data_IF_491283899439
#
_entry.id   IF_491283899439
#
_cell.length_a   1.000
_cell.length_b   1.000
_cell.length_c   1.000
_cell.angle_alpha   90.00
_cell.angle_beta   90.00
_cell.angle_gamma   90.00
#
_symmetry.space_group_name_H-M   'P 1'
#
loop_
_entity.id
_entity.type
_entity.pdbx_description
1 polymer ?
#
# COMPACT_ATOMS: atom_id res chain seq x y z
N UNK A 1 14.08 -32.63 13.74
CA UNK A 1 15.62 -31.67 14.49
C UNK A 1 15.03 -31.56 16.00
N UNK A 2 15.32 -32.04 16.65
CA UNK A 2 15.65 -31.89 18.05
C UNK A 2 16.21 -30.57 18.61
N UNK A 3 15.26 -29.51 18.68
CA UNK A 3 16.11 -28.38 19.52
C UNK A 3 16.14 -28.65 21.00
N UNK A 4 17.68 -28.20 21.34
CA UNK A 4 18.21 -28.74 22.40
C UNK A 4 17.81 -27.58 23.45
N UNK A 5 17.13 -28.16 24.29
CA UNK A 5 16.48 -26.97 25.03
C UNK A 5 17.76 -26.42 25.95
N UNK A 6 18.00 -24.90 25.77
CA UNK A 6 19.05 -24.27 26.11
C UNK A 6 18.94 -24.59 27.80
N UNK A 7 20.84 -24.82 28.64
CA UNK A 7 20.05 -24.93 29.99
C UNK A 7 19.89 -23.97 31.18
N UNK A 8 18.54 -23.63 31.08
CA UNK A 8 18.47 -22.51 32.28
C UNK A 8 19.31 -22.41 33.44
N UNK A 9 19.91 -23.49 33.76
CA UNK A 9 20.76 -23.82 34.75
C UNK A 9 21.93 -23.27 34.90
N UNK A 10 22.75 -23.05 33.83
CA UNK A 10 24.13 -22.32 33.70
C UNK A 10 23.99 -20.47 34.11
N UNK A 11 23.10 -20.33 33.24
CA UNK A 11 22.73 -18.58 34.00
C UNK A 11 22.01 -18.40 35.44
N UNK A 12 21.84 -18.98 36.24
CA UNK A 12 21.44 -19.34 37.67
C UNK A 12 22.21 -19.42 38.53
N UNK A 13 23.06 -20.52 38.03
CA UNK A 13 24.23 -20.42 38.79
C UNK A 13 25.15 -19.69 38.63
N UNK A 14 25.58 -18.70 37.02
CA UNK A 14 26.79 -17.95 37.22
C UNK A 14 25.99 -16.92 38.43
N UNK A 15 24.73 -16.43 38.31
CA UNK A 15 24.31 -15.12 38.84
C UNK A 15 24.33 -15.51 40.63
N UNK A 16 24.31 -16.52 40.97
CA UNK A 16 24.02 -17.49 42.50
C UNK A 16 25.78 -16.96 42.52
N UNK A 17 26.60 -17.84 42.14
CA UNK A 17 27.96 -17.69 41.92
C UNK A 17 28.59 -16.10 42.24
N UNK A 18 28.46 -15.30 41.32
CA UNK A 18 28.78 -14.10 41.37
C UNK A 18 28.13 -13.18 42.71
N UNK A 19 27.12 -13.51 43.06
CA UNK A 19 26.34 -13.00 44.26
C UNK A 19 27.18 -13.27 45.63
N UNK A 20 27.40 -14.89 45.57
CA UNK A 20 27.97 -15.41 46.54
C UNK A 20 29.85 -14.95 46.66
N UNK A 21 30.32 -14.91 45.75
CA UNK A 21 31.78 -13.93 45.45
C UNK A 21 31.76 -12.90 46.16
N UNK A 22 31.14 -11.64 46.02
CA UNK A 22 30.85 -10.72 45.99
C UNK A 22 30.41 -10.36 47.41
N UNK A 23 30.01 -11.25 48.24
CA UNK A 23 29.24 -11.38 49.43
C UNK A 23 30.11 -12.22 50.52
N UNK A 24 31.13 -13.12 50.09
CA UNK A 24 32.20 -13.20 50.84
C UNK A 24 33.26 -12.49 51.09
N UNK A 25 33.62 -11.71 49.74
CA UNK A 25 34.78 -10.44 49.63
C UNK A 25 34.23 -9.76 50.30
N UNK A 26 32.93 -9.32 50.49
CA UNK A 26 32.48 -7.81 50.97
C UNK A 26 32.91 -8.03 52.48
N UNK A 27 32.43 -9.26 53.70
CA UNK A 27 32.64 -9.83 54.47
C UNK A 27 33.95 -10.21 54.98
N UNK A 28 34.60 -10.15 54.35
CA UNK A 28 36.03 -11.06 54.41
C UNK A 28 36.98 -9.10 54.63
N UNK A 29 36.63 -8.61 53.79
CA UNK A 29 37.13 -7.11 53.48
C UNK A 29 36.52 -6.33 54.68
N UNK A 30 35.10 -6.69 55.33
CA UNK A 30 35.03 -5.72 56.81
C UNK A 30 35.79 -6.43 57.76
N UNK A 31 35.82 -7.86 58.15
CA UNK A 31 36.70 -8.44 59.08
C UNK A 31 37.96 -7.66 58.73
N UNK A 32 38.59 -7.88 58.06
CA UNK A 32 40.37 -7.44 57.88
C UNK A 32 40.12 -5.69 58.13
N UNK A 33 38.99 -5.16 57.44
CA UNK A 33 39.07 -3.43 58.28
C UNK A 33 39.66 -3.46 59.74
N UNK A 34 38.07 -4.08 60.51
CA UNK A 34 38.18 -3.71 62.01
C UNK A 34 38.99 -4.51 62.81
N UNK A 35 39.85 -5.19 61.98
CA UNK A 35 41.29 -5.81 62.51
C UNK A 35 42.23 -4.82 62.62
N UNK A 36 42.35 -4.40 61.17
CA UNK A 36 43.10 -3.25 60.93
C UNK A 36 42.89 -2.44 62.00
N UNK A 37 41.63 -1.99 62.40
CA UNK A 37 41.32 -0.51 63.40
C UNK A 37 41.16 -0.75 64.67
N UNK A 38 41.87 -2.07 64.89
CA UNK A 38 42.48 -2.75 66.42
C UNK A 38 43.86 -2.33 66.60
N UNK A 39 44.24 -3.14 65.53
CA UNK A 39 46.14 -3.02 65.60
C UNK A 39 46.46 -1.19 65.82
N UNK A 40 45.79 -0.37 65.09
CA UNK A 40 46.10 0.70 64.62
C UNK A 40 46.01 1.61 66.32
N UNK A 41 45.24 1.08 66.87
CA UNK A 41 44.40 1.85 68.37
C UNK A 41 45.68 1.01 69.52
N UNK A 42 46.15 -0.36 69.13
CA UNK A 42 46.95 -1.05 69.89
C UNK A 42 48.45 -1.02 70.29
N UNK A 43 49.29 0.12 69.04
CA UNK A 43 51.09 0.01 68.90
C UNK A 43 50.94 1.29 68.57
N UNK A 44 52.24 2.01 69.90
CA UNK A 44 52.47 3.32 70.01
C UNK A 44 53.63 3.59 68.75
N UNK A 45 54.38 2.67 68.08
CA UNK A 45 56.04 2.66 67.07
C UNK A 45 55.30 2.03 66.12
N UNK A 46 56.19 3.19 64.96
CA UNK A 46 55.39 2.92 64.00
C UNK A 46 56.31 1.64 62.86
N UNK A 47 57.34 1.46 63.45
CA UNK A 47 57.77 0.23 62.70
C UNK A 47 56.99 -1.17 63.42
N UNK A 48 56.50 -1.28 63.99
CA UNK A 48 55.80 -2.51 64.64
C UNK A 48 54.26 -2.23 64.57
N UNK A 49 53.38 -1.35 64.12
CA UNK A 49 52.57 -0.75 63.24
C UNK A 49 52.67 -1.59 61.96
N UNK A 50 53.91 -1.05 61.12
CA UNK A 50 53.51 -1.66 59.91
C UNK A 50 53.89 -2.75 59.19
N UNK A 51 54.97 -3.50 60.66
CA UNK A 51 54.90 -5.22 60.35
C UNK A 51 53.72 -5.89 60.92
N UNK A 52 52.66 -5.22 61.64
CA UNK A 52 51.46 -6.15 61.89
C UNK A 52 50.75 -5.49 60.98
N UNK A 53 50.64 -4.57 60.01
CA UNK A 53 49.80 -4.32 59.14
C UNK A 53 49.81 -5.33 57.77
N UNK A 54 51.05 -6.19 57.54
CA UNK A 54 51.48 -5.97 56.35
C UNK A 54 50.47 -7.27 55.64
N UNK A 55 50.13 -8.50 56.72
CA UNK A 55 49.05 -9.72 56.41
C UNK A 55 47.88 -9.24 56.09
N UNK A 56 47.44 -7.82 56.95
CA UNK A 56 46.31 -7.59 56.33
C UNK A 56 45.92 -6.63 55.29
N UNK A 57 46.74 -5.71 54.69
CA UNK A 57 47.33 -5.05 53.69
C UNK A 57 47.00 -6.39 52.43
N UNK A 58 47.85 -7.44 52.35
CA UNK A 58 47.65 -8.31 51.62
C UNK A 58 46.43 -8.92 51.35
N UNK A 59 45.97 -9.57 52.25
CA UNK A 59 44.32 -10.11 52.63
C UNK A 59 42.94 -8.73 52.09
N UNK A 60 43.25 -7.57 52.48
CA UNK A 60 42.96 -6.52 51.72
C UNK A 60 42.74 -6.68 49.87
N UNK A 61 44.15 -6.62 49.34
CA UNK A 61 44.54 -7.15 48.49
C UNK A 61 43.59 -8.34 47.98
N UNK A 62 42.97 -9.44 48.14
CA UNK A 62 42.50 -10.97 47.92
C UNK A 62 41.33 -10.53 47.94
N UNK A 63 40.76 -10.24 48.69
CA UNK A 63 39.24 -9.59 48.97
C UNK A 63 38.72 -8.84 48.05
N UNK A 64 39.64 -7.26 47.97
CA UNK A 64 39.56 -6.71 46.56
C UNK A 64 38.85 -7.56 44.91
N UNK A 65 40.33 -8.30 45.03
CA UNK A 65 40.41 -9.23 43.66
C UNK A 65 39.17 -9.98 43.55
N UNK A 66 38.88 -10.75 44.79
CA UNK A 66 37.45 -11.38 44.62
C UNK A 66 36.18 -10.96 44.13
N UNK A 67 36.22 -9.48 44.83
CA UNK A 67 34.72 -8.98 44.21
C UNK A 67 35.04 -8.28 43.14
N UNK A 68 36.17 -7.79 42.54
CA UNK A 68 36.06 -7.73 41.28
C UNK A 68 36.09 -9.02 40.30
N UNK A 69 36.45 -9.65 40.91
CA UNK A 69 36.03 -10.70 39.13
C UNK A 69 34.66 -11.26 40.00
N UNK A 70 33.85 -11.04 41.07
CA UNK A 70 32.37 -11.08 40.95
C UNK A 70 31.88 -10.51 39.85
N UNK A 71 32.32 -9.09 40.42
CA UNK A 71 31.58 -8.09 39.56
C UNK A 71 31.75 -8.04 37.70
N UNK A 72 32.84 -8.81 37.29
CA UNK A 72 32.94 -8.85 36.47
C UNK A 72 32.41 -10.27 35.65
N UNK A 73 31.80 -11.21 36.38
CA UNK A 73 30.83 -12.51 36.34
C UNK A 73 29.54 -11.53 36.16
N UNK A 74 29.34 -11.34 36.91
CA UNK A 74 27.72 -10.56 36.85
C UNK A 74 27.42 -9.45 35.95
N UNK A 75 28.78 -8.86 35.42
CA UNK A 75 28.65 -7.88 34.06
C UNK A 75 28.51 -8.85 32.63
N UNK A 76 29.64 -9.82 32.42
CA UNK A 76 29.29 -10.28 31.46
C UNK A 76 27.75 -11.63 31.35
N UNK A 77 27.45 -11.64 32.49
CA UNK A 77 25.62 -12.33 32.76
C UNK A 77 24.67 -11.99 32.14
N UNK A 78 25.09 -10.09 32.49
CA UNK A 78 23.89 -9.05 32.06
C UNK A 78 24.54 -8.93 30.74
N UNK A 79 25.59 -8.36 29.85
CA UNK A 79 25.74 -9.06 28.89
C UNK A 79 24.94 -9.93 27.92
N UNK A 80 24.97 -10.79 28.02
CA UNK A 80 24.50 -12.55 27.79
C UNK A 80 23.31 -12.30 27.83
N UNK A 81 22.53 -12.16 28.97
CA UNK A 81 20.83 -11.56 28.93
C UNK A 81 21.14 -10.51 28.36
N UNK A 82 21.53 -9.44 27.97
CA UNK A 82 20.64 -8.13 26.69
C UNK A 82 21.03 -8.85 25.25
N UNK A 83 22.13 -9.79 25.67
CA UNK A 83 22.18 -9.76 23.87
C UNK A 83 21.31 -10.88 23.58
N UNK A 84 20.54 -11.84 24.37
CA UNK A 84 19.63 -13.11 23.90
C UNK A 84 18.31 -12.72 23.88
N UNK A 85 17.90 -11.23 24.84
CA UNK A 85 16.67 -10.76 24.57
C UNK A 85 16.84 -9.79 23.14
N UNK A 86 17.34 -9.02 23.23
CA UNK A 86 17.96 -8.24 21.66
C UNK A 86 17.99 -9.23 20.08
N UNK A 87 18.27 -10.75 20.25
CA UNK A 87 18.27 -11.88 19.31
C UNK A 87 16.98 -12.29 19.09
N UNK A 88 16.17 -12.24 20.44
CA UNK A 88 14.72 -12.85 20.22
C UNK A 88 13.97 -11.68 19.41
N UNK A 89 13.88 -10.17 20.08
CA UNK A 89 13.23 -9.27 19.40
C UNK A 89 13.42 -8.51 17.58
N UNK A 90 15.04 -9.22 17.67
CA UNK A 90 15.00 -9.18 16.14
C UNK A 90 13.99 -10.52 15.13
N UNK A 91 14.23 -11.32 15.71
CA UNK A 91 13.41 -12.90 15.31
C UNK A 91 12.18 -12.99 15.36
N UNK A 92 11.61 -11.67 16.44
CA UNK A 92 10.00 -11.72 16.58
C UNK A 92 9.59 -10.44 15.38
N UNK A 93 10.48 -9.54 15.48
CA UNK A 93 10.57 -8.26 14.10
C UNK A 93 10.49 -8.84 13.02
N UNK A 94 11.57 -9.60 12.27
CA UNK A 94 11.84 -10.19 11.25
C UNK A 94 10.24 -10.86 11.11
N UNK A 95 9.91 -11.73 11.70
CA UNK A 95 8.69 -12.98 11.29
C UNK A 95 7.30 -11.70 11.40
N UNK A 96 7.26 -10.89 12.14
CA UNK A 96 5.94 -10.06 11.90
C UNK A 96 6.27 -9.38 10.61
N UNK A 97 6.88 -8.67 10.07
CA UNK A 97 7.64 -8.37 8.88
C UNK A 97 7.15 -9.35 7.52
N UNK A 98 7.68 -10.35 7.95
CA UNK A 98 7.14 -11.56 6.65
C UNK A 98 5.65 -12.15 6.39
N UNK A 99 5.13 -11.66 8.02
CA UNK A 99 3.82 -11.95 7.82
C UNK A 99 2.90 -10.40 7.52
N UNK A 100 3.47 -9.56 7.97
CA UNK A 100 2.71 -8.62 6.59
C UNK A 100 2.90 -8.65 5.63
N UNK A 101 4.09 -8.72 4.81
CA UNK A 101 4.34 -9.21 2.96
C UNK A 101 3.32 -10.44 2.88
N UNK A 102 3.26 -11.39 3.70
CA UNK A 102 2.28 -12.35 3.10
C UNK A 102 0.63 -12.00 2.90
N UNK A 103 0.52 -11.07 4.53
CA UNK A 103 -1.16 -10.72 4.38
C UNK A 103 -1.24 -9.95 2.93
N UNK A 104 -0.19 -8.53 2.49
CA UNK A 104 -0.61 -7.93 1.54
C UNK A 104 -0.44 -9.00 0.06
N UNK A 105 0.23 -9.88 -0.11
CA UNK A 105 0.25 -10.98 -1.06
C UNK A 105 -1.31 -11.74 -1.11
N UNK A 106 -1.42 -12.07 -0.22
CA UNK A 106 -2.96 -12.70 -0.22
C UNK A 106 -4.32 -11.95 -0.21
N UNK A 107 -4.04 -10.47 0.27
CA UNK A 107 -5.15 -9.63 -0.46
C UNK A 107 -4.92 -9.05 -1.47
N UNK A 108 -3.99 -8.89 -1.85
CA UNK A 108 -3.31 -8.63 -3.49
C UNK A 108 -4.06 -10.12 -4.36
N UNK A 109 -3.66 -10.98 -3.97
CA UNK A 109 -3.84 -12.59 -5.19
C UNK A 109 -6.27 -12.69 -4.73
N UNK A 110 -6.43 -12.13 -3.21
CA UNK A 110 -7.47 -12.91 -3.20
C UNK A 110 -8.47 -11.08 -4.15
N UNK A 111 -7.64 -9.95 -4.32
CA UNK A 111 -8.63 -9.07 -5.06
C UNK A 111 -8.62 -9.30 -6.52
N UNK A 112 -7.13 -9.77 -7.37
CA UNK A 112 -7.07 -10.38 -8.85
C UNK A 112 -7.98 -11.56 -8.44
N UNK A 113 -8.04 -12.42 -8.39
CA UNK A 113 -9.11 -14.05 -8.20
C UNK A 113 -10.39 -13.08 -8.24
N UNK A 114 -11.11 -11.95 -7.66
CA UNK A 114 -12.52 -11.66 -7.50
C UNK A 114 -12.39 -10.73 -8.60
N UNK A 115 -11.77 -9.86 -9.14
CA UNK A 115 -11.44 -9.53 -11.10
C UNK A 115 -11.76 -10.43 -12.19
N UNK A 116 -11.06 -11.73 -11.87
CA UNK A 116 -10.16 -12.52 -12.69
C UNK A 116 -12.19 -13.23 -12.93
N UNK A 117 -12.98 -13.65 -11.65
CA UNK A 117 -14.09 -13.98 -11.79
C UNK A 117 -14.94 -13.17 -12.55
N UNK A 118 -15.18 -11.88 -12.10
CA UNK A 118 -15.72 -10.83 -12.26
C UNK A 118 -15.66 -10.51 -13.90
N UNK A 119 -14.41 -11.06 -14.78
CA UNK A 119 -14.12 -10.48 -15.71
C UNK A 119 -14.78 -11.79 -16.90
N UNK A 120 -14.34 -12.78 -16.35
CA UNK A 120 -14.93 -14.60 -16.94
C UNK A 120 -16.48 -14.60 -17.29
N UNK A 121 -17.04 -14.39 -15.89
CA UNK A 121 -18.51 -13.83 -15.94
C UNK A 121 -18.71 -12.95 -16.37
N UNK A 122 -18.65 -11.84 -16.28
CA UNK A 122 -18.92 -10.44 -17.54
C UNK A 122 -18.81 -11.08 -18.66
N UNK A 123 -18.20 -11.73 -19.18
CA UNK A 123 -17.78 -11.63 -20.75
C UNK A 123 -19.02 -12.33 -21.59
N UNK A 124 -19.24 -13.17 -20.65
CA UNK A 124 -20.25 -14.29 -21.02
C UNK A 124 -21.77 -13.74 -21.01
N UNK A 125 -22.32 -13.16 -19.42
CA UNK A 125 -23.39 -12.24 -19.17
C UNK A 125 -23.37 -11.45 -20.05
N UNK A 126 -22.44 -10.05 -20.57
CA UNK A 126 -22.59 -9.06 -21.65
C UNK A 126 -22.90 -9.63 -22.77
N UNK A 127 -22.51 -11.01 -23.21
CA UNK A 127 -22.94 -11.18 -24.50
C UNK A 127 -24.33 -11.71 -24.80
N UNK A 128 -25.10 -12.29 -23.78
CA UNK A 128 -26.49 -12.74 -23.14
C UNK A 128 -26.95 -11.47 -23.33
N UNK A 129 -26.70 -10.76 -22.39
CA UNK A 129 -27.47 -9.42 -21.87
C UNK A 129 -27.55 -7.88 -23.42
N UNK A 130 -26.58 -8.24 -24.49
CA UNK A 130 -26.63 -7.80 -26.01
C UNK A 130 -27.47 -8.31 -26.65
N UNK A 131 -27.82 -9.48 -26.78
CA UNK A 131 -28.80 -10.38 -27.56
C UNK A 131 -29.93 -10.04 -27.14
N UNK A 132 -30.14 -9.83 -25.37
CA UNK A 132 -31.42 -9.35 -25.86
C UNK A 132 -32.03 -7.72 -25.83
N UNK A 133 -30.58 -6.92 -25.64
CA UNK A 133 -31.50 -5.53 -25.44
C UNK A 133 -31.00 -5.15 -26.72
N UNK A 134 -30.66 -5.26 -28.24
CA UNK A 134 -30.49 -5.68 -29.41
C UNK A 134 -32.15 -5.35 -30.19
N UNK A 135 -32.81 -6.37 -29.75
CA UNK A 135 -33.91 -6.25 -30.72
C UNK A 135 -35.10 -5.78 -29.79
N UNK A 136 -34.91 -5.57 -28.47
CA UNK A 136 -36.01 -4.39 -27.37
C UNK A 136 -35.14 -2.93 -28.02
N UNK A 137 -34.17 -2.85 -28.66
CA UNK A 137 -33.75 -1.45 -29.44
C UNK A 137 -34.51 -1.25 -30.43
N UNK A 138 -34.68 -2.50 -31.14
CA UNK A 138 -34.81 -2.79 -32.71
C UNK A 138 -36.27 -2.48 -32.42
N UNK A 139 -37.25 -3.16 -32.17
CA UNK A 139 -38.62 -2.70 -31.69
C UNK A 139 -39.38 -1.40 -31.38
N UNK A 140 -38.22 -1.27 -29.99
CA UNK A 140 -38.60 0.24 -30.16
C UNK A 140 -38.55 1.26 -30.89
N UNK A 141 -37.50 1.03 -31.81
CA UNK A 141 -37.15 1.98 -33.00
C UNK A 141 -38.44 2.46 -34.09
N UNK A 142 -38.30 0.91 -34.17
CA UNK A 142 -39.55 0.39 -35.39
C UNK A 142 -41.11 0.89 -35.25
N UNK A 143 -40.85 0.68 -33.92
CA UNK A 143 -42.59 1.08 -33.07
C UNK A 143 -42.70 2.66 -33.54
N UNK A 144 -41.43 3.44 -32.34
CA UNK A 144 -41.39 4.62 -32.83
C UNK A 144 -41.80 5.86 -33.88
N UNK A 145 -41.55 5.12 -35.18
CA UNK A 145 -41.32 5.39 -37.06
C UNK A 145 -42.84 5.29 -36.96
N UNK A 146 -43.70 4.38 -36.29
CA UNK A 146 -45.07 3.50 -36.64
C UNK A 146 -46.44 4.07 -35.92
N UNK A 147 -45.80 5.18 -34.55
CA UNK A 147 -46.63 5.40 -34.10
C UNK A 147 -47.04 7.09 -35.14
N UNK A 148 -48.51 7.38 -34.44
CA UNK A 148 -49.27 8.49 -34.85
C UNK A 148 -49.10 9.33 -34.02
N UNK A 149 -48.70 10.72 -35.01
CA UNK A 149 -48.31 11.85 -33.99
C UNK A 149 -48.98 12.47 -32.79
N UNK A 150 -50.60 11.50 -32.95
CA UNK A 150 -51.46 11.91 -31.99
C UNK A 150 -51.37 10.95 -30.62
N UNK A 151 -50.51 9.87 -30.58
CA UNK A 151 -50.40 9.49 -29.64
C UNK A 151 -49.26 9.47 -28.92
N UNK A 152 -49.30 10.70 -28.14
CA UNK A 152 -48.37 10.99 -27.54
C UNK A 152 -47.47 10.29 -26.24
N UNK A 153 -48.54 9.63 -25.61
CA UNK A 153 -48.46 8.46 -24.13
C UNK A 153 -47.83 7.47 -24.48
N UNK A 154 -47.92 6.56 -25.62
CA UNK A 154 -47.12 5.57 -26.31
C UNK A 154 -46.06 5.82 -26.64
N UNK A 155 -45.62 7.25 -27.42
CA UNK A 155 -44.59 7.53 -27.96
C UNK A 155 -43.36 8.06 -26.68
N UNK A 156 -43.80 8.49 -25.99
CA UNK A 156 -43.16 8.79 -24.92
C UNK A 156 -42.86 7.66 -23.76
N UNK A 157 -43.70 6.77 -23.77
CA UNK A 157 -43.25 4.87 -23.38
C UNK A 157 -42.14 4.29 -24.13
N UNK A 158 -42.25 4.37 -25.13
CA UNK A 158 -41.28 3.62 -25.93
C UNK A 158 -40.44 4.46 -26.42
N UNK A 159 -39.81 5.37 -26.33
CA UNK A 159 -38.40 6.75 -25.87
C UNK A 159 -37.83 6.17 -24.72
N UNK A 160 -38.63 5.94 -23.97
CA UNK A 160 -37.83 5.83 -22.46
C UNK A 160 -37.52 4.33 -22.44
N UNK A 161 -38.27 3.16 -23.04
CA UNK A 161 -37.76 2.10 -22.88
C UNK A 161 -36.76 2.04 -23.98
N UNK A 162 -36.27 2.91 -25.03
CA UNK A 162 -34.97 2.93 -26.06
C UNK A 162 -34.60 3.53 -25.09
N UNK A 163 -34.48 4.56 -24.33
CA UNK A 163 -33.24 5.05 -23.82
C UNK A 163 -32.69 4.37 -22.53
N UNK A 164 -33.63 3.63 -21.76
CA UNK A 164 -33.42 2.89 -20.93
C UNK A 164 -32.75 1.72 -20.99
N UNK A 165 -32.60 0.94 -22.07
CA UNK A 165 -32.13 0.02 -23.35
C UNK A 165 -30.94 0.43 -24.18
N UNK A 166 -30.54 1.60 -24.01
CA UNK A 166 -29.13 2.54 -24.36
C UNK A 166 -28.29 3.04 -23.40
N UNK A 167 -29.02 2.53 -22.81
CA UNK A 167 -28.03 3.36 -20.66
C UNK A 167 -27.94 1.65 -20.37
N UNK A 168 -28.89 0.83 -20.61
CA UNK A 168 -27.95 -0.39 -20.11
C UNK A 168 -27.05 -1.40 -20.83
N UNK A 169 -27.14 -1.03 -22.54
CA UNK A 169 -26.54 -1.17 -22.96
C UNK A 169 -24.74 -0.81 -23.01
N UNK A 170 -24.66 0.77 -22.49
CA UNK A 170 -23.88 1.23 -22.47
C UNK A 170 -22.46 0.60 -21.04
N UNK A 171 -23.80 0.53 -19.96
CA UNK A 171 -22.76 -0.35 -19.06
C UNK A 171 -22.38 -1.68 -18.83
N UNK A 172 -23.50 -2.26 -19.41
CA UNK A 172 -22.69 -3.41 -20.10
C UNK A 172 -21.42 -4.24 -21.21
N UNK A 173 -21.37 -3.03 -21.73
CA UNK A 173 -19.89 -2.75 -22.67
C UNK A 173 -18.93 -2.16 -21.76
N UNK A 174 -18.91 -1.38 -20.76
CA UNK A 174 -18.37 -0.91 -19.59
C UNK A 174 -17.66 -2.23 -18.82
N UNK A 175 -18.79 -2.98 -18.21
CA UNK A 175 -18.57 -4.18 -18.24
C UNK A 175 -17.62 -5.52 -18.42
N UNK A 176 -18.18 -5.34 -19.94
CA UNK A 176 -17.50 -6.63 -21.00
C UNK A 176 -15.86 -5.93 -21.17
N UNK A 177 -15.87 -4.94 -21.12
CA UNK A 177 -14.28 -3.78 -21.08
C UNK A 177 -13.30 -4.09 -19.79
N UNK A 178 -13.54 -4.74 -18.62
CA UNK A 178 -13.07 -5.31 -17.82
C UNK A 178 -12.74 -6.57 -18.05
N UNK A 179 -13.51 -7.61 -18.47
CA UNK A 179 -13.35 -8.82 -19.17
C UNK A 179 -11.82 -8.67 -20.08
N UNK A 180 -11.94 -7.72 -20.97
CA UNK A 180 -10.89 -7.39 -21.63
C UNK A 180 -9.47 -7.28 -21.76
N UNK A 181 -9.34 -6.50 -20.32
CA UNK A 181 -8.01 -6.43 -19.86
C UNK A 181 -6.91 -7.81 -20.17
N UNK A 182 -7.68 -8.79 -20.37
CA UNK A 182 -6.71 -10.14 -19.84
C UNK A 182 -6.23 -10.42 -21.63
N UNK A 183 -6.75 -10.02 -22.84
CA UNK A 183 -6.69 -10.54 -24.58
C UNK A 183 -5.48 -9.79 -24.96
N UNK A 184 -4.13 -10.84 -25.00
CA UNK A 184 -3.15 -10.38 -25.59
C UNK A 184 -2.99 -8.45 -26.15
N UNK A 185 -2.68 -8.38 -25.00
CA UNK A 185 -2.19 -6.58 -25.71
C UNK A 185 -0.56 -6.35 -26.28
N UNK A 186 -0.85 -5.64 -27.30
CA UNK A 186 0.26 -5.35 -28.04
C UNK A 186 0.59 -4.35 -27.15
N UNK A 187 1.85 -4.54 -26.40
CA UNK A 187 2.68 -3.28 -26.25
C UNK A 187 3.71 -2.56 -27.03
N UNK A 188 3.02 -1.72 -27.08
CA UNK A 188 3.96 -0.55 -28.21
C UNK A 188 4.40 1.29 -27.37
N UNK A 189 5.13 1.46 -28.11
CA UNK A 189 5.96 2.79 -27.43
C UNK A 189 5.02 3.87 -27.37
N UNK A 190 4.73 4.03 -26.60
CA UNK A 190 3.13 5.39 -26.35
C UNK A 190 4.02 6.92 -26.10
N UNK A 191 3.63 7.96 -26.30
CA UNK A 191 4.03 9.03 -25.75
C UNK A 191 2.59 9.44 -24.78
N UNK A 192 2.61 10.06 -23.78
CA UNK A 192 1.24 10.05 -23.15
C UNK A 192 0.82 11.47 -23.33
N UNK A 193 1.50 12.51 -23.58
CA UNK A 193 0.88 13.98 -24.19
C UNK A 193 0.02 13.25 -25.73
N UNK A 194 0.49 12.99 -26.31
CA UNK A 194 -0.37 12.25 -27.77
C UNK A 194 -1.17 11.60 -26.81
N UNK A 195 -1.48 10.78 -26.08
CA UNK A 195 -2.60 9.75 -25.50
C UNK A 195 -3.38 10.96 -24.63
N UNK A 196 -2.67 12.03 -24.11
CA UNK A 196 -3.79 12.86 -23.42
C UNK A 196 -4.43 13.89 -24.33
N UNK A 197 -4.09 14.20 -25.66
CA UNK A 197 -5.19 14.62 -26.74
C UNK A 197 -5.95 14.21 -27.28
N UNK A 198 -5.77 13.16 -27.78
CA UNK A 198 -6.31 11.90 -28.42
C UNK A 198 -7.23 11.57 -27.52
N UNK A 199 -7.21 11.47 -26.39
CA UNK A 199 -8.31 10.95 -25.70
C UNK A 199 -9.07 12.11 -24.99
N UNK A 200 -9.02 13.18 -25.02
CA UNK A 200 -9.44 14.53 -24.50
C UNK A 200 -10.52 14.46 -25.83
N UNK A 201 -10.06 13.99 -27.02
CA UNK A 201 -10.92 15.19 -28.39
C UNK A 201 -12.54 13.46 -28.37
N UNK A 202 -11.93 12.55 -28.26
CA UNK A 202 -12.93 11.02 -27.09
C UNK A 202 -13.83 11.63 -26.14
N UNK A 203 -13.30 12.46 -25.19
CA UNK A 203 -14.13 12.54 -23.99
C UNK A 203 -14.82 14.35 -24.48
N UNK A 204 -14.53 14.97 -25.39
CA UNK A 204 -15.18 15.99 -25.70
C UNK A 204 -16.85 16.15 -25.68
N UNK A 205 -17.66 15.53 -26.16
CA UNK A 205 -18.59 15.73 -26.38
C UNK A 205 -19.39 15.03 -24.67
N UNK A 206 -18.31 14.83 -23.69
CA UNK A 206 -19.46 14.82 -22.31
C UNK A 206 -18.54 15.64 -21.91
N UNK A 207 -17.84 17.01 -22.26
CA UNK A 207 -17.48 17.80 -21.07
C UNK A 207 -18.77 18.83 -21.33
N UNK A 208 -19.29 19.24 -19.84
CA UNK A 208 -20.06 20.35 -19.73
C UNK A 208 -19.89 21.67 -20.67
N UNK A 209 -20.34 22.54 -20.62
CA UNK A 209 -19.63 23.95 -21.34
C UNK A 209 -19.07 24.66 -20.46
N UNK A 210 -19.03 24.92 -18.90
CA UNK A 210 -18.74 25.42 -17.82
C UNK A 210 -17.49 25.08 -17.41
N UNK A 211 -17.15 23.83 -17.73
CA UNK A 211 -16.05 23.47 -17.30
C UNK A 211 -14.57 23.48 -18.61
N UNK A 212 -13.32 24.49 -17.89
CA UNK A 212 -12.60 25.05 -18.35
C UNK A 212 -10.98 23.67 -18.52
N UNK A 213 -10.62 23.12 -19.77
CA UNK A 213 -9.99 22.43 -19.28
C UNK A 213 -8.49 22.90 -19.61
N UNK A 214 -7.41 22.59 -18.59
CA UNK A 214 -5.81 23.12 -18.47
C UNK A 214 -5.01 21.98 -19.13
N UNK A 215 -3.44 22.20 -19.69
CA UNK A 215 -3.07 21.05 -20.35
C UNK A 215 -1.63 21.47 -19.39
N UNK A 216 -1.22 21.39 -18.75
CA UNK A 216 0.31 21.13 -18.69
C UNK A 216 1.38 20.17 -18.84
N UNK A 217 1.33 19.43 -19.69
CA UNK A 217 2.22 18.54 -20.56
C UNK A 217 3.57 19.08 -21.03
N UNK A 218 4.65 17.80 -20.21
CA UNK A 218 5.79 17.82 -20.13
C UNK A 218 6.31 16.91 -20.17
N UNK A 219 6.12 15.81 -21.53
CA UNK A 219 6.70 14.11 -21.49
C UNK A 219 6.86 14.39 -23.26
N UNK A 220 7.08 15.80 -24.15
CA UNK A 220 6.66 15.49 -25.45
C UNK A 220 7.59 14.05 -26.30
N UNK A 221 9.05 13.65 -25.45
CA UNK A 221 9.85 13.44 -25.85
C UNK A 221 10.02 12.08 -25.70
N UNK A 222 9.31 11.67 -24.18
CA UNK A 222 9.49 10.73 -23.25
C UNK A 222 8.36 9.61 -23.65
N UNK A 223 9.03 8.31 -24.12
CA UNK A 223 8.32 7.01 -24.61
C UNK A 223 7.94 5.97 -23.42
N UNK A 224 6.88 5.53 -22.95
CA UNK A 224 6.91 4.44 -22.27
C UNK A 224 6.40 2.83 -22.98
N UNK A 225 7.05 1.78 -23.00
CA UNK A 225 6.07 0.66 -23.38
C UNK A 225 4.90 0.23 -22.61
N UNK A 226 3.83 0.38 -23.06
CA UNK A 226 2.01 0.52 -23.24
C UNK A 226 1.32 -0.45 -23.48
N UNK A 227 0.27 -0.92 -23.27
CA UNK A 227 -1.18 -0.79 -24.36
C UNK A 227 -1.71 0.53 -24.14
N UNK A 228 -1.45 0.97 -25.59
CA UNK A 228 -2.19 2.61 -25.96
C UNK A 228 -3.81 2.50 -25.51
N UNK A 229 -4.53 1.57 -25.70
CA UNK A 229 -5.72 1.85 -25.98
C UNK A 229 -6.42 1.23 -24.18
N UNK A 230 -6.01 0.62 -23.77
CA UNK A 230 -6.33 0.35 -21.78
C UNK A 230 -5.90 1.89 -21.07
N UNK A 231 -3.97 2.49 -21.35
CA UNK A 231 -4.59 3.72 -21.38
C UNK A 231 -4.81 4.98 -21.18
N UNK A 232 -5.51 4.65 -22.82
CA UNK A 232 -6.41 5.48 -22.97
C UNK A 232 -7.94 5.39 -22.24
N UNK A 233 -8.59 4.26 -21.99
CA UNK A 233 -9.45 3.73 -21.30
C UNK A 233 -9.31 4.63 -19.65
N UNK A 234 -8.08 4.43 -19.15
CA UNK A 234 -7.84 4.50 -17.83
C UNK A 234 -7.92 6.14 -17.51
N UNK A 235 -7.21 7.18 -18.62
CA UNK A 235 -7.49 8.17 -18.42
C UNK A 235 -8.49 8.55 -18.77
N UNK A 236 -9.63 8.46 -20.13
CA UNK A 236 -11.13 8.73 -20.37
C UNK A 236 -11.83 8.45 -19.06
N UNK A 237 -11.42 7.15 -18.50
CA UNK A 237 -12.65 6.83 -17.35
C UNK A 237 -12.35 8.16 -15.76
N UNK A 238 -11.08 8.61 -15.91
CA UNK A 238 -11.04 9.58 -14.51
C UNK A 238 -11.31 11.26 -15.58
N UNK A 239 -11.18 11.17 -16.47
CA UNK A 239 -11.72 12.78 -17.18
C UNK A 239 -13.61 12.73 -17.36
N UNK A 240 -13.91 11.42 -17.45
CA UNK A 240 -15.06 11.80 -16.61
C UNK A 240 -15.78 11.98 -15.72
N UNK A 241 -15.04 10.47 -15.00
CA UNK A 241 -15.57 11.08 -13.23
C UNK A 241 -15.13 12.63 -13.10
N UNK A 242 -14.13 13.23 -13.17
CA UNK A 242 -13.89 14.75 -12.95
C UNK A 242 -15.25 15.74 -13.74
N UNK A 243 -15.49 15.57 -14.78
CA UNK A 243 -16.61 16.14 -15.51
C UNK A 243 -18.13 16.00 -14.99
N UNK A 244 -18.14 14.53 -14.19
CA UNK A 244 -19.03 14.26 -13.48
C UNK A 244 -19.16 14.94 -12.15
N UNK A 245 -18.06 15.23 -11.59
CA UNK A 245 -17.84 16.02 -10.23
C UNK A 245 -17.95 17.78 -10.63
N UNK A 246 -18.06 17.79 -11.74
CA UNK A 246 -17.88 19.30 -12.43
C UNK A 246 -19.20 19.75 -12.96
N UNK A 247 -20.49 19.55 -12.05
CA UNK A 247 -21.93 19.72 -12.90
C UNK A 247 -22.07 21.00 -13.41
N UNK A 248 -22.06 22.08 -12.84
CA UNK A 248 -21.93 23.47 -12.25
C UNK A 248 -20.77 23.86 -13.05
N UNK A 249 -19.88 23.20 -13.58
CA UNK A 249 -18.52 24.27 -14.49
C UNK A 249 -17.45 23.67 -13.10
N UNK A 250 -16.37 24.11 -13.73
CA UNK A 250 -15.01 24.24 -13.05
C UNK A 250 -14.10 24.02 -13.69
N UNK A 251 -12.79 23.54 -13.25
CA UNK A 251 -11.38 23.38 -13.76
C UNK A 251 -11.10 21.98 -14.16
N UNK A 252 -10.98 21.13 -15.30
CA UNK A 252 -10.29 20.34 -15.50
C UNK A 252 -8.51 20.76 -15.84
N UNK A 253 -7.72 20.04 -15.06
CA UNK A 253 -6.16 20.11 -15.09
C UNK A 253 -5.31 18.90 -15.36
N UNK A 254 -4.67 18.49 -16.28
CA UNK A 254 -4.25 17.57 -16.91
C UNK A 254 -2.91 17.49 -17.04
N UNK A 255 -2.16 17.37 -16.28
CA UNK A 255 -0.24 17.00 -16.22
C UNK A 255 0.43 15.67 -16.55
N UNK A 256 1.52 16.21 -17.50
CA UNK A 256 2.19 14.99 -17.77
C UNK A 256 4.03 15.46 -17.41
N UNK A 257 4.42 14.56 -16.21
CA UNK A 257 6.38 15.01 -16.11
C UNK A 257 6.97 13.46 -15.93
N UNK A 258 7.83 13.78 -15.76
CA UNK A 258 8.79 12.46 -15.75
C UNK A 258 9.56 12.81 -14.13
N UNK A 259 10.30 11.40 -13.94
CA UNK A 259 11.63 11.40 -13.35
C UNK A 259 12.39 10.57 -13.23
N UNK A 260 13.43 10.49 -13.59
CA UNK A 260 14.77 9.35 -13.91
C UNK A 260 13.74 7.82 -14.43
N UNK A 261 13.21 7.14 -13.96
CA UNK A 261 12.23 5.86 -14.89
C UNK A 261 11.25 5.74 -14.83
N UNK A 262 10.20 7.22 -14.06
CA UNK A 262 9.17 6.87 -14.35
C UNK A 262 8.37 8.10 -15.20
N UNK A 263 7.29 8.00 -15.91
CA UNK A 263 6.37 9.06 -16.17
C UNK A 263 5.21 9.11 -15.33
N UNK A 264 5.02 10.34 -14.81
CA UNK A 264 3.21 10.79 -14.09
C UNK A 264 2.30 11.21 -14.93
N UNK A 265 1.27 10.80 -14.95
CA UNK A 265 -0.23 11.22 -15.42
C UNK A 265 -0.95 11.91 -14.16
N UNK A 266 -1.71 12.96 -14.20
CA UNK A 266 -2.48 13.59 -13.21
C UNK A 266 -3.50 14.37 -14.02
N UNK A 267 -4.15 13.95 -13.03
CA UNK A 267 -5.84 14.36 -13.69
C UNK A 267 -6.48 15.22 -11.94
N UNK A 268 -6.18 16.48 -12.29
CA UNK A 268 -7.15 16.93 -11.30
C UNK A 268 -8.30 17.92 -11.94
N UNK A 269 -9.23 18.07 -10.89
CA UNK A 269 -10.53 18.71 -10.54
C UNK A 269 -11.12 19.63 -9.57
N UNK A 270 -12.05 20.79 -9.98
CA UNK A 270 -12.08 21.54 -8.73
C UNK A 270 -13.72 21.11 -8.31
N UNK A 271 -14.01 19.90 -8.83
CA UNK A 271 -15.31 19.49 -8.31
C UNK A 271 -15.59 19.39 -6.74
N UNK A 272 -16.87 18.52 -6.40
CA UNK A 272 -17.57 18.70 -5.02
C UNK A 272 -16.42 17.52 -4.28
N UNK A 273 -15.20 17.50 -4.87
CA UNK A 273 -14.33 16.24 -3.67
C UNK A 273 -14.88 14.71 -2.96
N UNK A 274 -14.24 14.24 -2.53
CA UNK A 274 -14.43 13.13 -2.02
C UNK A 274 -14.09 13.06 -0.30
N UNK A 275 -14.93 12.62 0.04
CA UNK A 275 -15.03 12.35 1.68
C UNK A 275 -13.79 12.02 2.27
N UNK A 276 -13.23 11.90 3.31
CA UNK A 276 -11.66 11.11 3.69
C UNK A 276 -12.16 9.85 4.26
N UNK A 277 -13.36 9.45 4.47
CA UNK A 277 -14.26 8.40 4.87
C UNK A 277 -14.13 7.38 3.36
N UNK A 278 -14.48 7.92 2.41
CA UNK A 278 -14.36 6.75 1.24
C UNK A 278 -13.06 6.95 0.35
N UNK A 279 -12.38 7.56 0.30
CA UNK A 279 -10.78 7.60 -0.38
C UNK A 279 -10.18 6.26 -0.21
N UNK A 280 -10.74 5.32 0.69
CA UNK A 280 -9.96 4.09 0.87
C UNK A 280 -10.43 2.97 0.15
N UNK A 281 -11.72 3.56 -0.32
CA UNK A 281 -12.94 2.42 -1.04
C UNK A 281 -13.09 2.65 -2.48
N UNK A 282 -12.48 4.08 -3.17
CA UNK A 282 -12.75 4.93 -4.30
C UNK A 282 -12.47 3.31 -5.58
N UNK A 283 -11.49 2.43 -5.41
CA UNK A 283 -10.85 2.28 -6.37
C UNK A 283 -11.28 0.52 -6.03
N UNK A 284 -12.60 0.46 -5.12
CA UNK A 284 -13.21 -0.95 -4.90
C UNK A 284 -14.21 -1.18 -6.13
N UNK A 285 -14.56 -2.09 -6.73
CA UNK A 285 -15.50 -2.28 -7.94
C UNK A 285 -16.71 -2.22 -7.48
N UNK A 286 -17.61 -1.32 -8.19
CA UNK A 286 -18.88 -1.19 -7.76
C UNK A 286 -18.90 0.14 -6.68
N UNK A 287 -18.18 0.22 -5.63
CA UNK A 287 -18.43 1.24 -5.44
C UNK A 287 -18.39 2.78 -5.66
N UNK A 288 -19.49 3.29 -5.60
CA UNK A 288 -20.40 5.03 -6.19
C UNK A 288 -21.06 5.33 -4.73
N UNK A 289 -20.90 6.99 -4.85
CA UNK A 289 -21.50 7.48 -4.07
C UNK A 289 -22.42 8.06 -4.42
N UNK A 290 -22.66 7.91 -6.06
CA UNK A 290 -23.36 8.87 -6.81
C UNK A 290 -25.27 7.92 -6.19
N UNK A 291 -26.04 8.60 -7.11
CA UNK A 291 -28.02 8.05 -6.54
C UNK A 291 -27.66 6.70 -8.12
N UNK A 292 -28.42 5.88 -7.34
CA UNK A 292 -28.57 4.19 -8.18
C UNK A 292 -29.01 4.80 -9.62
N UNK A 293 -27.99 4.35 -10.62
CA UNK A 293 -28.64 4.71 -12.22
C UNK A 293 -27.24 5.44 -12.82
N UNK A 294 -26.66 6.01 -11.61
CA UNK A 294 -25.56 7.52 -12.47
C UNK A 294 -24.72 7.12 -12.49
N UNK A 295 -23.90 5.65 -11.91
CA UNK A 295 -22.80 5.25 -11.54
C UNK A 295 -22.68 4.25 -11.60
N UNK A 296 -21.90 3.04 -12.40
CA UNK A 296 -21.41 2.07 -12.15
C UNK A 296 -20.41 1.21 -10.95
N UNK A 297 -19.94 2.49 -10.77
CA UNK A 297 -18.50 2.53 -9.34
C UNK A 297 -17.36 1.14 -10.19
N UNK A 298 -17.45 1.27 -11.64
CA UNK A 298 -16.24 0.40 -11.86
C UNK A 298 -15.38 1.39 -12.57
N UNK A 299 -15.62 2.17 -12.70
CA UNK A 299 -14.39 3.19 -13.89
C UNK A 299 -13.47 3.35 -13.17
N UNK A 300 -13.31 3.94 -11.71
CA UNK A 300 -11.74 4.18 -10.76
C UNK A 300 -11.00 2.49 -10.72
N UNK A 301 -12.05 1.37 -10.58
CA UNK A 301 -11.55 -0.07 -10.47
C UNK A 301 -10.77 0.04 -11.80
N UNK A 302 -11.26 -0.05 -12.84
CA UNK A 302 -10.59 0.03 -13.90
C UNK A 302 -9.28 0.91 -14.24
N UNK A 303 -9.45 1.73 -13.92
CA UNK A 303 -8.33 2.83 -13.61
C UNK A 303 -7.27 2.01 -12.80
N UNK A 304 -7.17 1.14 -11.50
CA UNK A 304 -6.36 0.87 -10.85
C UNK A 304 -6.20 0.00 -11.34
N UNK A 305 -6.84 -1.20 -11.89
CA UNK A 305 -6.27 -2.04 -12.69
C UNK A 305 -5.17 -2.53 -13.97
N UNK A 306 -5.63 -1.20 -14.67
CA UNK A 306 -4.91 -0.79 -15.61
C UNK A 306 -3.40 0.19 -15.11
N UNK A 307 -3.44 0.84 -14.63
CA UNK A 307 -1.94 0.87 -13.63
C UNK A 307 -1.41 0.00 -12.95
N UNK A 308 -2.03 -0.82 -12.47
CA UNK A 308 -0.92 -2.35 -11.94
C UNK A 308 -0.65 -3.13 -13.31
N UNK A 309 -1.66 -3.56 -14.44
CA UNK A 309 -1.27 -4.11 -15.54
C UNK A 309 0.01 -3.32 -16.10
N UNK A 310 0.33 -2.46 -16.02
CA UNK A 310 1.49 -1.70 -16.24
C UNK A 310 2.40 -1.47 -15.40
N UNK A 311 2.39 -2.02 -14.05
CA UNK A 311 2.99 -2.45 -12.98
C UNK A 311 3.15 -0.66 -12.57
N UNK A 312 2.73 -0.04 -12.46
CA UNK A 312 2.22 1.41 -12.04
C UNK A 312 1.26 1.39 -10.96
N UNK A 313 1.34 2.97 -10.85
CA UNK A 313 0.43 2.87 -9.62
C UNK A 313 -0.60 4.40 -9.42
N UNK A 314 -1.92 4.17 -8.95
CA UNK A 314 -2.50 5.44 -9.31
C UNK A 314 -3.25 5.58 -7.31
N UNK A 315 -2.70 6.73 -7.68
CA UNK A 315 -3.21 7.65 -5.82
C UNK A 315 -4.34 8.59 -6.83
N UNK A 316 -5.06 9.06 -5.25
CA UNK A 316 -5.96 9.66 -5.20
C UNK A 316 -5.98 11.10 -3.84
N UNK A 317 -5.89 12.08 -4.19
CA UNK A 317 -5.87 13.37 -3.12
C UNK A 317 -7.17 13.95 -3.50
N UNK A 318 -7.70 14.35 -2.58
CA UNK A 318 -9.53 14.84 -2.58
C UNK A 318 -9.42 15.29 -1.22
N UNK A 319 -10.49 17.01 -1.30
CA UNK A 319 -10.98 17.27 -0.20
C UNK A 319 -12.01 18.13 -0.93
N UNK A 320 -13.32 17.79 0.40
CA UNK A 320 -14.48 18.31 0.34
C UNK A 320 -14.80 19.36 -0.17
N UNK A 321 -15.42 19.74 -1.56
CA UNK A 321 -15.79 21.43 -1.91
C UNK A 321 -14.21 21.67 -2.65
N UNK A 322 -12.93 21.18 -2.47
CA UNK A 322 -11.44 21.89 -2.96
C UNK A 322 -11.83 21.27 -4.38
N UNK A 323 -12.42 19.55 -4.68
CA UNK A 323 -11.59 18.60 -6.16
C UNK A 323 -11.28 17.37 -5.59
N UNK A 324 -10.77 16.75 -6.91
CA UNK A 324 -9.93 15.50 -6.78
C UNK A 324 -8.99 15.84 -7.57
N UNK A 325 -7.39 14.99 -7.37
CA UNK A 325 -6.37 14.93 -8.15
C UNK A 325 -6.33 13.32 -7.71
N UNK A 326 -6.20 12.85 -9.16
CA UNK A 326 -5.45 11.50 -9.39
C UNK A 326 -4.24 11.66 -9.91
N UNK A 327 -3.23 10.72 -9.74
CA UNK A 327 -1.73 10.35 -9.75
C UNK A 327 -1.76 8.96 -10.67
N UNK A 328 -1.31 8.97 -11.48
CA UNK A 328 -0.89 7.98 -12.24
C UNK A 328 0.68 7.67 -12.59
N UNK A 329 1.54 6.91 -12.12
CA UNK A 329 2.76 6.54 -11.93
C UNK A 329 3.15 5.37 -12.98
N UNK A 330 3.56 5.48 -13.74
CA UNK A 330 3.90 4.29 -14.93
C UNK A 330 5.50 4.15 -14.87
N UNK A 331 5.75 2.55 -14.83
CA UNK A 331 7.53 3.04 -15.12
C UNK A 331 8.15 3.02 -16.71
N UNK A 332 9.08 3.43 -16.86
CA UNK A 332 9.14 3.88 -18.49
C UNK A 332 9.91 2.41 -19.17
N UNK A 333 10.51 1.91 -18.41
CA UNK A 333 10.99 0.53 -18.95
C UNK A 333 10.68 -0.33 -18.56
N UNK A 334 9.37 -0.88 -18.72
CA UNK A 334 8.56 -2.46 -18.92
C UNK A 334 8.48 -3.50 -19.72
N UNK A 335 9.75 -4.63 -19.56
CA UNK A 335 9.70 -5.36 -20.54
C UNK A 335 8.25 -6.56 -19.85
N UNK A 336 7.54 -6.67 -20.19
CA UNK A 336 6.46 -7.72 -20.56
C UNK A 336 7.43 -9.57 -20.97
N UNK A 337 7.67 -9.78 -19.98
CA UNK A 337 8.24 -11.02 -20.14
C UNK A 337 7.54 -12.42 -21.05
N UNK A 338 7.97 -12.62 -22.68
CA UNK A 338 6.64 -13.29 -23.48
C UNK A 338 6.55 -14.65 -23.15
N UNK A 339 7.32 -14.88 -22.04
CA UNK A 339 6.46 -16.65 -21.78
C UNK A 339 5.95 -16.73 -20.05
N UNK A 340 6.13 -15.67 -19.64
CA UNK A 340 5.05 -15.40 -18.11
C UNK A 340 4.56 -14.18 -18.02
N UNK A 341 2.98 -14.41 -18.61
CA UNK A 341 2.52 -13.21 -17.79
C UNK A 341 2.15 -13.25 -16.72
N UNK A 342 2.30 -14.06 -15.56
CA UNK A 342 1.69 -13.98 -14.10
C UNK A 342 2.98 -14.24 -13.30
N UNK A 343 4.39 -13.74 -13.75
CA UNK A 343 5.31 -13.40 -12.51
C UNK A 343 6.27 -12.90 -12.61
N UNK A 344 5.34 -11.36 -12.44
CA UNK A 344 6.80 -10.38 -11.77
C UNK A 344 6.41 -9.53 -11.01
#
# INVERSE_FOLDING_TARGET
MKQSKPRKWTAGVLLSVSLLLILIGTCAAMLVFRRCEQIVLSHDSHEALLKALRPDALAMLVCGGVIVVGLCLLMIFFLRLVGRSHRQIRALRRKNEAVEQLNRQLQSLAHHQRLEIIATLTSSIAHEFNNLLTPIMGYSLLSLEKIPETDTELYDALVEVYDASQKAKTIISRLSDLSRTNSGAFFREVSLDELVRKTLDVAAPAKPEQVEVKLNLNCWDQRLRANELQLSQLLLNLILNSFQAMPEGGTLTIGTWFDEDTLFLRVADTGCGIPETDLPHIFEPFFTTKKAGAGTGLGLAIAAQVAEDHHGTIQASSKVGEGTAFTVALPRFFCPDPQNPTKS
#
